data_IF_026453821118
#
_entry.id   IF_026453821118
#
_cell.length_a   1.000
_cell.length_b   1.000
_cell.length_c   1.000
_cell.angle_alpha   90.00
_cell.angle_beta   90.00
_cell.angle_gamma   90.00
#
_symmetry.space_group_name_H-M   'P 1'
#
loop_
_entity.id
_entity.type
_entity.pdbx_description
1 polymer ?
#
# COMPACT_ATOMS: atom_id res chain seq x y z
N UNK A 1 4.52 -13.77 -13.88
CA UNK A 1 3.74 -14.76 -14.30
C UNK A 1 2.71 -14.68 -13.67
N UNK A 2 2.44 -15.39 -12.66
CA UNK A 2 1.07 -15.70 -11.63
C UNK A 2 0.08 -15.06 -11.67
N UNK A 3 0.46 -13.69 -11.59
CA UNK A 3 -0.16 -12.34 -11.50
C UNK A 3 -0.86 -12.41 -13.14
N UNK A 4 -0.31 -12.27 -14.13
CA UNK A 4 -1.13 -12.35 -15.14
C UNK A 4 -1.87 -13.26 -15.93
N UNK A 5 -1.45 -14.07 -15.36
CA UNK A 5 -2.36 -15.83 -15.65
C UNK A 5 -3.59 -15.59 -14.60
N UNK A 6 -3.84 -14.93 -13.98
CA UNK A 6 -4.80 -14.73 -12.99
C UNK A 6 -5.09 -13.76 -13.16
N UNK A 7 -5.05 -12.44 -13.46
CA UNK A 7 -5.61 -11.56 -14.69
C UNK A 7 -6.06 -11.73 -16.00
N UNK A 8 -5.79 -12.76 -16.86
CA UNK A 8 -6.29 -13.59 -18.06
C UNK A 8 -7.50 -14.17 -17.90
N UNK A 9 -7.32 -14.91 -16.84
CA UNK A 9 -8.36 -15.75 -16.15
C UNK A 9 -9.39 -14.94 -15.93
N UNK A 10 -9.19 -14.01 -15.02
CA UNK A 10 -10.37 -13.08 -14.81
C UNK A 10 -11.54 -12.59 -15.93
N UNK A 11 -10.21 -11.95 -16.72
CA UNK A 11 -10.73 -11.37 -17.95
C UNK A 11 -11.64 -12.41 -18.55
N UNK A 12 -11.26 -13.55 -19.11
CA UNK A 12 -12.20 -14.39 -19.38
C UNK A 12 -13.35 -14.80 -18.76
N UNK A 13 -13.14 -14.93 -17.41
CA UNK A 13 -14.42 -14.71 -16.62
C UNK A 13 -15.23 -13.97 -16.59
N UNK A 14 -15.03 -13.07 -17.01
CA UNK A 14 -15.67 -11.09 -16.72
C UNK A 14 -16.32 -11.37 -18.51
N UNK A 15 -15.66 -11.79 -19.36
CA UNK A 15 -16.38 -11.55 -20.21
C UNK A 15 -17.54 -12.51 -20.82
N UNK A 16 -17.92 -13.61 -20.17
CA UNK A 16 -18.73 -14.23 -19.50
C UNK A 16 -20.06 -14.11 -18.92
N UNK A 17 -19.80 -13.40 -17.98
CA UNK A 17 -20.36 -13.16 -16.74
C UNK A 17 -21.23 -11.95 -17.51
N UNK A 18 -20.73 -10.95 -17.91
CA UNK A 18 -21.42 -9.34 -18.12
C UNK A 18 -21.76 -9.52 -19.34
N UNK A 19 -21.25 -10.30 -20.22
CA UNK A 19 -21.86 -9.63 -21.98
C UNK A 19 -21.71 -8.18 -22.72
N UNK A 20 -20.27 -7.42 -21.64
CA UNK A 20 -20.20 -6.24 -21.69
C UNK A 20 -18.99 -5.63 -21.30
N UNK A 21 -18.20 -6.14 -20.60
CA UNK A 21 -17.20 -5.80 -19.99
C UNK A 21 -15.74 -6.71 -19.96
N UNK A 22 -14.76 -5.99 -21.11
CA UNK A 22 -13.62 -6.78 -21.10
C UNK A 22 -12.57 -6.11 -20.41
N UNK A 23 -12.87 -6.12 -19.13
CA UNK A 23 -12.39 -5.49 -18.01
C UNK A 23 -11.88 -6.57 -17.06
N UNK A 24 -10.77 -6.52 -16.32
CA UNK A 24 -10.77 -7.64 -15.09
C UNK A 24 -11.03 -6.92 -13.80
N UNK A 25 -11.31 -5.67 -14.22
CA UNK A 25 -11.74 -4.69 -12.87
C UNK A 25 -10.20 -4.16 -12.03
N UNK A 26 -9.08 -4.26 -12.65
CA UNK A 26 -7.98 -3.61 -12.50
C UNK A 26 -7.73 -2.58 -11.30
N UNK A 27 -7.42 -2.40 -10.18
CA UNK A 27 -7.81 -1.36 -9.61
C UNK A 27 -6.08 -1.28 -8.98
N UNK A 28 -5.84 0.35 -8.38
CA UNK A 28 -4.89 1.01 -7.65
C UNK A 28 -5.38 1.09 -6.29
N UNK A 29 -4.73 0.12 -5.41
CA UNK A 29 -5.29 -0.20 -4.04
C UNK A 29 -4.48 0.11 -2.89
N UNK A 30 -4.11 0.74 -1.87
CA UNK A 30 -3.79 1.08 -0.74
C UNK A 30 -3.52 -0.19 0.42
N UNK A 31 -2.04 -0.05 0.86
CA UNK A 31 -2.24 -1.19 1.68
C UNK A 31 -0.37 -0.68 2.74
N UNK A 32 -1.09 -0.25 3.76
CA UNK A 32 -0.17 -0.48 4.64
C UNK A 32 0.26 -1.41 6.09
N UNK A 33 1.20 -1.59 6.19
CA UNK A 33 1.90 -2.60 6.51
C UNK A 33 3.61 -2.26 7.79
N UNK A 34 3.90 -2.97 8.03
CA UNK A 34 5.25 -3.10 9.13
C UNK A 34 6.10 -2.94 8.19
N UNK A 35 7.23 -1.59 8.62
CA UNK A 35 8.41 -1.45 7.93
C UNK A 35 9.46 -0.93 9.38
N UNK A 36 10.81 -1.78 9.00
CA UNK A 36 11.49 -1.95 9.81
C UNK A 36 12.88 -1.03 9.43
N UNK A 37 13.13 -0.69 8.10
CA UNK A 37 14.03 -0.30 7.57
C UNK A 37 13.84 1.54 7.02
N UNK A 38 14.28 2.02 6.54
CA UNK A 38 14.79 3.28 5.80
C UNK A 38 14.08 3.13 4.22
N UNK A 39 13.47 2.18 3.86
CA UNK A 39 13.51 1.90 2.54
C UNK A 39 12.84 2.89 2.25
N UNK A 40 13.38 3.90 0.94
CA UNK A 40 12.77 4.91 0.37
C UNK A 40 13.00 6.44 0.32
N UNK A 41 13.71 6.57 2.07
CA UNK A 41 14.04 7.34 2.67
C UNK A 41 15.45 8.15 1.81
N UNK A 42 15.15 8.98 0.85
CA UNK A 42 16.21 9.00 0.33
C UNK A 42 16.72 8.35 -0.35
N UNK A 43 17.87 9.02 -1.26
CA UNK A 43 18.16 8.66 -2.97
C UNK A 43 19.64 7.32 -2.92
N UNK A 44 19.45 7.19 -1.61
CA UNK A 44 20.65 6.30 -1.32
C UNK A 44 19.98 4.92 -0.44
N UNK A 45 18.64 5.41 -0.50
CA UNK A 45 17.93 4.09 0.59
C UNK A 45 17.44 2.89 -0.13
N UNK A 46 17.85 2.61 -1.40
CA UNK A 46 16.73 1.96 -2.56
C UNK A 46 16.93 0.41 -2.19
N UNK A 47 17.38 -0.28 -1.22
CA UNK A 47 17.64 -1.61 -1.29
C UNK A 47 16.89 -2.34 -0.30
N UNK A 48 16.33 -3.61 -0.56
CA UNK A 48 15.27 -3.93 0.51
C UNK A 48 16.50 -4.86 1.47
N UNK A 49 15.70 -4.63 2.91
CA UNK A 49 16.45 -5.56 3.89
C UNK A 49 15.87 -6.87 3.77
N UNK A 50 16.97 -7.77 4.92
CA UNK A 50 16.21 -8.89 4.49
C UNK A 50 16.07 -9.44 5.67
N UNK A 51 15.17 -8.26 6.59
CA UNK A 51 14.81 -8.49 7.97
C UNK A 51 13.49 -8.74 8.06
N UNK A 52 12.65 -10.16 8.62
CA UNK A 52 11.45 -10.83 8.74
C UNK A 52 10.29 -10.31 8.98
N UNK A 53 10.52 -9.10 10.30
CA UNK A 53 9.90 -8.38 10.82
C UNK A 53 9.55 -6.98 9.71
N UNK A 54 10.20 -6.79 8.76
CA UNK A 54 10.13 -6.04 7.85
C UNK A 54 8.62 -6.47 6.64
N UNK A 55 7.46 -6.32 7.09
CA UNK A 55 6.96 -6.93 5.96
C UNK A 55 6.43 -6.11 4.73
N UNK A 56 7.04 -4.79 5.06
CA UNK A 56 7.15 -4.02 3.37
C UNK A 56 7.99 -4.70 2.56
N UNK A 57 9.41 -4.71 3.08
CA UNK A 57 10.53 -5.30 2.13
C UNK A 57 10.03 -6.86 2.09
N UNK A 58 9.70 -7.71 2.92
CA UNK A 58 9.22 -9.21 2.41
C UNK A 58 7.93 -8.93 1.64
N UNK A 59 6.96 -8.34 1.36
CA UNK A 59 5.98 -8.06 0.39
C UNK A 59 6.62 -7.84 -0.78
N UNK A 60 7.54 -6.88 -0.96
CA UNK A 60 7.97 -6.43 -2.00
C UNK A 60 9.26 -7.49 -2.73
N UNK A 61 9.52 -8.10 -2.11
CA UNK A 61 10.60 -9.27 -2.39
C UNK A 61 10.07 -9.99 -2.86
N UNK A 62 8.58 -10.69 -2.67
CA UNK A 62 8.03 -12.18 -2.59
C UNK A 62 6.66 -11.99 -2.46
N UNK A 63 6.07 -10.76 -3.13
CA UNK A 63 4.69 -10.30 -2.78
C UNK A 63 3.92 -10.59 -1.65
N UNK A 64 2.61 -10.57 -1.95
CA UNK A 64 1.97 -10.63 -0.93
C UNK A 64 1.28 -12.44 -0.62
N UNK A 65 0.87 -12.72 0.22
CA UNK A 65 0.95 -13.86 0.69
C UNK A 65 -0.47 -14.01 2.36
N UNK A 66 -1.41 -14.95 1.64
CA UNK A 66 -2.41 -14.94 2.04
C UNK A 66 -2.28 -15.86 3.64
N UNK A 67 -1.63 -16.42 3.94
CA UNK A 67 -1.32 -17.06 5.07
C UNK A 67 -0.30 -15.74 6.29
N UNK A 68 -0.33 -14.71 5.90
CA UNK A 68 0.60 -13.98 6.57
C UNK A 68 -0.78 -12.97 7.13
N UNK A 69 -2.36 -13.28 6.56
CA UNK A 69 -3.14 -12.64 7.37
C UNK A 69 -3.24 -13.04 8.77
N UNK A 70 -3.83 -12.09 9.54
CA UNK A 70 -3.76 -12.39 10.76
C UNK A 70 -2.88 -12.32 11.83
N UNK A 71 -1.30 -12.01 11.26
CA UNK A 71 -0.59 -12.05 11.66
C UNK A 71 -0.07 -11.04 13.22
N UNK A 72 -0.35 -9.31 11.77
CA UNK A 72 -0.21 -8.49 12.53
C UNK A 72 -1.76 -8.21 13.70
N UNK A 73 -2.49 -7.92 13.06
CA UNK A 73 -4.39 -8.18 13.48
C UNK A 73 -5.33 -9.33 13.29
N UNK A 74 -5.33 -9.56 15.05
CA UNK A 74 -6.18 -10.86 15.02
C UNK A 74 -7.55 -10.88 13.96
N UNK A 75 -8.16 -10.05 14.17
CA UNK A 75 -9.72 -9.50 13.39
C UNK A 75 -9.37 -9.66 12.08
N UNK A 76 -10.22 -9.99 11.25
CA UNK A 76 -10.06 -10.39 10.11
C UNK A 76 -12.07 -10.16 9.78
N UNK A 77 -12.17 -8.61 9.30
CA UNK A 77 -13.36 -8.37 9.10
C UNK A 77 -14.36 -9.42 7.82
N UNK A 78 -13.43 -9.54 6.88
CA UNK A 78 -14.23 -10.22 5.72
C UNK A 78 -13.38 -11.47 5.95
N UNK A 79 -12.96 -12.01 6.67
CA UNK A 79 -11.92 -13.39 7.14
C UNK A 79 -10.43 -13.51 6.48
N UNK A 80 -10.14 -14.45 6.00
CA UNK A 80 -8.36 -14.89 5.43
C UNK A 80 -8.45 -14.33 4.04
N UNK A 81 -8.19 -13.53 4.02
CA UNK A 81 -7.48 -12.89 2.68
C UNK A 81 -6.72 -11.43 2.69
N UNK A 82 -6.26 -10.84 1.61
CA UNK A 82 -5.19 -9.58 1.35
C UNK A 82 -6.03 -8.36 1.34
N UNK A 83 -6.19 -7.42 2.93
CA UNK A 83 -6.63 -6.29 2.68
C UNK A 83 -6.11 -4.83 2.07
N UNK A 84 -6.82 -4.45 1.41
CA UNK A 84 -6.58 -3.36 0.78
C UNK A 84 -7.50 -2.21 0.56
N UNK A 85 -6.98 -1.45 0.45
CA UNK A 85 -8.30 0.34 0.15
C UNK A 85 -8.16 0.56 -0.99
N UNK A 86 -8.91 1.65 -1.31
CA UNK A 86 -9.23 3.16 -2.14
C UNK A 86 -8.64 4.01 -1.17
N UNK A 87 -8.89 4.16 0.25
CA UNK A 87 -8.76 5.10 1.31
C UNK A 87 -7.27 5.19 1.82
N UNK A 88 -6.12 6.06 1.25
CA UNK A 88 -4.86 5.97 1.79
C UNK A 88 -4.66 6.15 3.54
N UNK A 89 -5.43 7.39 3.71
CA UNK A 89 -5.58 7.97 5.39
C UNK A 89 -6.38 6.30 5.93
N UNK A 90 -6.83 5.80 5.66
CA UNK A 90 -7.17 4.45 5.94
C UNK A 90 -5.77 2.91 5.78
N UNK A 91 -5.42 3.25 4.99
CA UNK A 91 -4.21 2.29 5.06
C UNK A 91 -2.64 3.03 6.13
N UNK A 92 -3.05 3.95 5.64
CA UNK A 92 -1.63 4.60 6.96
C UNK A 92 -2.33 4.05 8.68
N UNK A 93 -3.21 3.68 9.07
CA UNK A 93 -3.47 3.02 10.39
C UNK A 93 -3.06 1.78 10.23
N UNK A 94 -2.51 1.28 9.36
CA UNK A 94 -1.68 0.12 9.63
C UNK A 94 -0.24 -0.02 9.03
N UNK A 95 0.61 1.37 9.31
CA UNK A 95 1.70 1.50 9.32
C UNK A 95 2.04 1.20 10.68
N UNK A 96 3.29 0.65 10.84
CA UNK A 96 3.65 0.71 12.22
C UNK A 96 5.48 0.62 11.71
N UNK A 97 5.75 1.91 12.06
CA UNK A 97 7.39 2.21 12.56
C UNK A 97 8.22 0.96 13.90
N UNK A 98 8.59 -0.20 13.79
CA UNK A 98 8.63 -0.67 14.85
C UNK A 98 10.07 -0.57 15.53
N UNK A 99 10.84 0.51 14.92
CA UNK A 99 12.12 0.92 15.19
C UNK A 99 11.80 2.34 15.79
N UNK A 100 10.79 3.24 15.18
CA UNK A 100 11.10 4.48 15.70
C UNK A 100 12.05 5.37 15.30
N UNK A 101 12.45 4.82 13.83
CA UNK A 101 13.87 5.63 13.69
C UNK A 101 13.75 5.81 12.47
N UNK A 102 12.34 6.06 11.80
CA UNK A 102 12.40 6.40 10.33
C UNK A 102 11.37 8.21 10.30
N UNK A 103 11.86 8.94 9.90
CA UNK A 103 10.86 10.35 9.82
C UNK A 103 10.07 10.20 8.81
N UNK A 104 9.95 8.76 7.50
CA UNK A 104 8.52 8.99 7.07
C UNK A 104 8.08 8.25 7.48
N UNK A 105 6.58 8.11 6.64
CA UNK A 105 5.52 6.75 6.30
C UNK A 105 5.38 5.91 5.08
N UNK A 106 5.41 5.40 4.86
CA UNK A 106 5.36 4.25 3.83
C UNK A 106 4.24 3.41 3.32
N UNK A 107 3.73 3.58 2.35
CA UNK A 107 2.08 2.74 1.69
C UNK A 107 2.78 1.92 0.14
N UNK A 108 2.41 0.77 0.35
CA UNK A 108 2.54 0.29 -0.75
C UNK A 108 1.14 0.45 -1.75
N UNK A 109 1.04 1.14 -3.11
CA UNK A 109 -0.37 1.28 -4.12
C UNK A 109 0.16 -0.17 -4.98
N UNK A 110 -0.47 -0.79 -5.08
CA UNK A 110 -0.75 -2.19 -5.91
C UNK A 110 -1.95 -2.43 -6.52
N UNK A 111 -1.25 -2.66 -7.98
CA UNK A 111 -2.19 -3.62 -8.56
C UNK A 111 -2.93 -4.66 -8.28
N UNK A 112 -4.55 -4.44 -8.01
CA UNK A 112 -5.23 -5.32 -7.80
C UNK A 112 -6.23 -5.58 -8.76
N UNK A 113 -6.44 -7.19 -9.11
CA UNK A 113 -7.72 -7.69 -9.74
C UNK A 113 -8.85 -7.66 -9.15
N UNK A 114 -9.50 -7.04 -9.03
CA UNK A 114 -10.76 -7.24 -8.26
C UNK A 114 -12.32 -7.89 -8.61
N UNK A 115 -11.76 -8.03 -10.04
CA UNK A 115 -12.87 -8.84 -10.67
C UNK A 115 -14.35 -8.37 -10.56
N UNK A 116 -15.03 -9.29 -10.29
CA UNK A 116 -16.57 -9.08 -9.93
C UNK A 116 -16.79 -9.41 -7.98
N UNK A 117 -16.88 -7.92 -7.44
CA UNK A 117 -17.07 -8.12 -6.49
C UNK A 117 -18.18 -8.53 -5.71
N UNK A 118 -18.07 -9.26 -4.49
CA UNK A 118 -19.22 -9.81 -4.19
C UNK A 118 -19.09 -8.12 -2.44
N UNK A 119 -20.37 -7.66 -2.73
CA UNK A 119 -20.47 -6.49 -1.72
C UNK A 119 -21.55 -6.39 -0.74
N UNK A 120 -20.91 -6.50 0.51
CA UNK A 120 -21.40 -6.41 2.07
C UNK A 120 -21.19 -5.24 2.85
N UNK A 121 -21.95 -5.25 3.48
CA UNK A 121 -22.39 -3.90 4.51
C UNK A 121 -21.83 -4.08 5.94
N UNK A 122 -22.07 -5.60 6.24
CA UNK A 122 -21.67 -6.72 7.42
C UNK A 122 -20.40 -7.26 7.78
N UNK A 123 -19.79 -7.08 8.82
CA UNK A 123 -19.09 -8.38 9.51
C UNK A 123 -19.09 -10.09 8.10
N UNK A 124 -18.08 -10.38 7.65
CA UNK A 124 -18.20 -12.15 7.84
C UNK A 124 -17.03 -12.28 7.81
N UNK A 125 -16.70 -12.33 9.40
CA UNK A 125 -15.24 -13.20 9.78
C UNK A 125 -14.78 -14.12 9.55
N UNK A 126 -15.86 -15.38 8.91
CA UNK A 126 -14.96 -16.63 8.62
C UNK A 126 -15.01 -17.17 7.48
N UNK A 127 -14.75 -16.10 6.61
CA UNK A 127 -14.23 -16.30 5.16
C UNK A 127 -13.26 -16.49 4.85
N UNK A 128 -12.97 -17.45 3.68
CA UNK A 128 -12.23 -17.78 3.22
C UNK A 128 -11.73 -17.82 1.75
N UNK A 129 -12.84 -17.47 0.87
CA UNK A 129 -13.14 -17.15 -0.23
C UNK A 129 -14.39 -16.38 -0.36
N UNK A 130 -14.72 -15.54 -1.79
CA UNK A 130 -15.64 -14.38 -2.07
C UNK A 130 -17.03 -15.56 -2.61
N UNK A 131 -17.54 -15.31 -2.56
CA UNK A 131 -19.45 -15.79 -2.99
C UNK A 131 -19.26 -16.31 -4.01
N UNK A 132 -19.56 -17.76 -4.62
CA UNK A 132 -19.86 -18.19 -5.83
C UNK A 132 -19.98 -17.23 -6.55
N UNK A 133 -19.55 -16.83 -8.06
CA UNK A 133 -19.34 -15.74 -9.18
C UNK A 133 -18.86 -14.73 -8.81
N UNK A 134 -18.17 -14.90 -7.62
CA UNK A 134 -17.35 -13.43 -6.99
C UNK A 134 -15.92 -13.84 -7.40
N UNK A 135 -14.95 -12.88 -7.31
CA UNK A 135 -13.72 -13.00 -7.29
C UNK A 135 -12.74 -12.01 -6.08
N UNK A 136 -13.52 -11.28 -5.69
CA UNK A 136 -12.94 -10.49 -4.59
C UNK A 136 -14.59 -9.69 -3.81
N UNK A 137 -13.90 -9.14 -2.33
CA UNK A 137 -15.30 -8.82 -1.31
C UNK A 137 -14.71 -7.45 -1.66
N UNK A 138 -15.95 -6.35 -1.28
CA UNK A 138 -15.62 -4.98 -1.15
C UNK A 138 -16.64 -4.82 0.11
N UNK A 139 -15.99 -4.48 1.32
CA UNK A 139 -17.09 -3.87 2.34
C UNK A 139 -17.31 -2.34 2.41
N UNK A 140 -18.47 -2.02 1.96
CA UNK A 140 -19.04 -0.75 2.27
C UNK A 140 -18.92 0.07 3.30
N UNK A 141 -19.07 1.54 3.25
CA UNK A 141 -19.07 1.81 4.61
C UNK A 141 -20.51 1.82 4.92
N UNK A 142 -20.93 2.01 6.00
CA UNK A 142 -22.22 1.88 6.66
C UNK A 142 -22.11 1.59 8.36
N UNK A 143 -22.84 0.31 8.56
CA UNK A 143 -23.17 -0.75 9.59
C UNK A 143 -22.15 -0.76 10.47
N UNK A 144 -20.85 -1.25 9.75
CA UNK A 144 -19.53 -2.14 10.40
C UNK A 144 -18.68 -1.52 9.94
N UNK A 145 -18.27 -0.45 8.78
CA UNK A 145 -17.38 0.14 8.25
C UNK A 145 -17.38 1.84 8.45
N UNK A 146 -16.61 2.32 8.61
CA UNK A 146 -16.54 3.89 7.95
C UNK A 146 -15.94 4.26 6.70
N UNK A 147 -14.50 2.96 6.41
CA UNK A 147 -13.64 3.21 4.85
C UNK A 147 -13.78 2.39 4.24
N UNK A 148 -14.40 2.27 2.70
CA UNK A 148 -14.46 1.04 2.02
C UNK A 148 -12.80 0.01 2.19
N UNK A 149 -13.35 -1.04 1.92
CA UNK A 149 -12.05 -2.19 2.18
C UNK A 149 -12.49 -3.20 1.33
N UNK A 150 -11.09 -3.55 -0.37
CA UNK A 150 -11.07 -4.72 -0.72
C UNK A 150 -10.24 -5.99 -0.18
N UNK A 151 -10.69 -6.90 -0.12
CA UNK A 151 -10.03 -8.55 -0.46
C UNK A 151 -10.40 -9.28 -1.00
N UNK A 152 -9.27 -9.66 -1.49
CA UNK A 152 -8.84 -10.47 -2.47
C UNK A 152 -8.28 -11.64 -1.52
N UNK A 153 -8.65 -13.30 -2.45
CA UNK A 153 -8.17 -14.45 -1.93
C UNK A 153 -7.53 -15.18 -2.35
N UNK A 154 -6.65 -15.09 -3.26
CA UNK A 154 -5.61 -15.07 -4.16
C UNK A 154 -4.55 -14.44 -4.04
N UNK A 155 -3.72 -14.81 -3.90
CA UNK A 155 -1.89 -14.16 -4.05
C UNK A 155 -1.86 -13.66 -5.32
N UNK A 156 -2.25 -14.39 -6.35
CA UNK A 156 -1.65 -14.19 -7.60
C UNK A 156 -2.90 -12.95 -7.49
N UNK A 157 -4.06 -12.19 -7.10
CA UNK A 157 -4.97 -11.15 -7.49
C UNK A 157 -4.34 -10.03 -7.54
N UNK A 158 -2.76 -9.68 -6.69
CA UNK A 158 -2.50 -8.82 -6.38
C UNK A 158 -0.90 -8.82 -6.58
N UNK A 159 -0.29 -7.38 -6.69
CA UNK A 159 1.05 -6.84 -6.89
C UNK A 159 1.78 -5.61 -6.69
N UNK A 160 2.69 -5.50 -5.89
CA UNK A 160 3.45 -4.34 -5.51
C UNK A 160 3.22 -3.44 -6.80
N UNK A 161 2.91 -2.35 -6.79
CA UNK A 161 3.18 -1.19 -8.03
C UNK A 161 4.01 -0.17 -7.97
N UNK A 162 3.88 0.65 -6.53
CA UNK A 162 5.04 1.54 -6.03
C UNK A 162 4.59 1.45 -5.09
N UNK A 163 6.36 1.90 -4.30
CA UNK A 163 5.87 2.42 -2.85
C UNK A 163 5.95 4.21 -2.82
N UNK A 164 4.97 4.42 -2.13
CA UNK A 164 4.69 6.15 -1.59
C UNK A 164 5.25 5.78 -0.27
N UNK A 165 6.25 7.18 -0.18
CA UNK A 165 6.73 7.71 1.10
C UNK A 165 6.53 9.03 1.04
N UNK A 166 5.95 9.38 2.56
CA UNK A 166 5.52 10.76 3.23
C UNK A 166 5.70 11.20 4.12
N UNK A 167 5.96 12.07 4.55
CA UNK A 167 6.03 12.75 6.26
C UNK A 167 6.64 14.19 6.14
N UNK A 168 6.89 14.97 7.22
CA UNK A 168 7.05 16.20 7.13
C UNK A 168 8.26 16.12 6.63
N UNK A 169 8.55 17.15 5.48
CA UNK A 169 9.89 17.59 5.31
C UNK A 169 10.52 18.16 6.81
N UNK A 170 11.73 17.53 7.30
CA UNK A 170 12.55 18.36 8.09
C UNK A 170 12.66 19.52 7.58
N UNK A 171 12.55 21.16 7.71
CA UNK A 171 13.31 21.89 7.56
C UNK A 171 14.60 22.18 7.25
N UNK A 172 15.03 22.46 5.92
CA UNK A 172 16.54 22.43 5.59
C UNK A 172 16.87 23.73 6.32
N UNK A 173 17.53 23.93 6.95
CA UNK A 173 17.79 25.52 7.24
C UNK A 173 18.36 25.89 6.17
N UNK A 174 17.56 27.40 5.75
CA UNK A 174 18.24 27.36 4.38
C UNK A 174 19.02 28.35 5.00
N UNK A 175 19.77 28.00 4.34
CA UNK A 175 21.88 28.88 4.20
C UNK A 175 21.76 30.23 4.24
N UNK A 176 21.86 30.82 5.52
CA UNK A 176 22.00 32.08 5.90
C UNK A 176 22.54 33.24 5.21
N UNK A 177 21.51 34.64 4.83
CA UNK A 177 22.46 35.28 4.21
C UNK A 177 23.67 35.53 3.80
N UNK A 178 24.61 35.34 3.26
CA UNK A 178 26.08 35.64 3.30
C UNK A 178 26.50 37.03 3.46
N UNK A 179 27.16 37.41 4.48
CA UNK A 179 26.81 38.62 4.22
C UNK A 179 28.58 38.86 4.16
N UNK A 180 28.30 39.75 2.54
CA UNK A 180 29.31 40.39 1.93
C UNK A 180 29.90 41.63 2.81
N UNK A 181 31.14 41.36 3.64
CA UNK A 181 32.05 42.04 4.05
C UNK A 181 32.04 43.22 2.64
N UNK A 182 31.14 44.42 3.57
CA UNK A 182 32.31 45.41 2.46
C UNK A 182 33.33 45.92 3.27
N UNK A 183 34.39 46.08 2.19
CA UNK A 183 35.43 46.19 2.40
C UNK A 183 35.40 47.68 2.08
N UNK A 184 35.56 48.66 3.76
CA UNK A 184 35.51 50.20 2.91
C UNK A 184 36.88 50.40 2.73
N UNK A 185 37.00 51.18 1.76
CA UNK A 185 37.91 51.69 0.91
C UNK A 185 38.62 52.71 1.75
N UNK A 186 39.78 52.65 2.05
CA UNK A 186 40.55 53.85 2.75
C UNK A 186 41.13 54.74 2.03
N UNK A 187 40.28 55.85 1.78
CA UNK A 187 40.75 57.10 1.28
C UNK A 187 42.27 57.49 1.78
N UNK A 188 43.64 57.02 1.04
CA UNK A 188 44.73 57.97 1.20
C UNK A 188 44.52 59.11 0.69
N UNK A 189 44.78 60.18 0.97
CA UNK A 189 44.98 61.34 0.59
C UNK A 189 46.24 62.12 1.92
N UNK A 190 46.90 62.99 0.83
CA UNK A 190 48.37 63.31 1.30
C UNK A 190 48.46 64.44 2.12
#
# INVERSE_FOLDING_TARGET
MAYFQYRDRILGDMSRLMHQTNSPNEQLLFHGTNRTCSLGEGRANTDLCQRPECYLCCIIRNSFDITKCGTKNKFRRFGTGIYTTSVSSKADDYIQDVNGNTAARALLLNRVIVGNPGRLTRNATNLLSPPTGCHSIVGEPGVDLKYEETVVYNNDAIRPAFLIIYGEEVEIPKPGPTRRKLVKAQKHDK
#
